data_IF_137385890913
#
_entry.id   IF_137385890913
#
_cell.length_a   1.000
_cell.length_b   1.000
_cell.length_c   1.000
_cell.angle_alpha   90.00
_cell.angle_beta   90.00
_cell.angle_gamma   90.00
#
_symmetry.space_group_name_H-M   'P 1'
#
loop_
_entity.id
_entity.type
_entity.pdbx_description
1 polymer ?
#
# COMPACT_ATOMS: atom_id res chain seq x y z
N UNK A 1 -29.48 -12.62 0.26
CA UNK A 1 -28.68 -11.83 -0.05
C UNK A 1 -27.20 -12.59 -0.19
N UNK A 2 -26.53 -12.09 -1.02
CA UNK A 2 -25.03 -12.93 -1.27
C UNK A 2 -24.13 -12.89 -0.13
N UNK A 3 -23.65 -13.63 0.08
CA UNK A 3 -22.77 -14.15 1.26
C UNK A 3 -21.15 -13.08 1.24
N UNK A 4 -20.66 -12.11 1.33
CA UNK A 4 -19.46 -11.48 0.62
C UNK A 4 -18.38 -12.51 0.75
N UNK A 5 -17.53 -12.51 -0.33
CA UNK A 5 -16.84 -13.63 -0.42
C UNK A 5 -15.76 -12.88 1.06
N UNK A 6 -15.35 -14.21 1.93
CA UNK A 6 -14.44 -14.35 2.84
C UNK A 6 -12.75 -13.65 2.55
N UNK A 7 -12.38 -13.60 1.12
CA UNK A 7 -11.39 -12.59 1.05
C UNK A 7 -11.39 -11.17 0.56
N UNK A 8 -12.41 -10.78 0.62
CA UNK A 8 -13.32 -9.46 -0.19
C UNK A 8 -13.19 -8.72 1.28
N UNK A 9 -13.95 -9.72 2.19
CA UNK A 9 -14.18 -9.24 3.80
C UNK A 9 -12.24 -8.89 4.54
N UNK A 10 -11.27 -9.97 4.48
CA UNK A 10 -10.36 -9.77 5.04
C UNK A 10 -9.81 -8.79 4.41
N UNK A 11 -9.64 -8.03 3.14
CA UNK A 11 -9.07 -7.18 2.19
C UNK A 11 -9.27 -5.68 3.14
N UNK A 12 -10.95 -5.77 3.10
CA UNK A 12 -11.77 -4.79 3.71
C UNK A 12 -11.18 -4.34 5.10
N UNK A 13 -10.91 -5.66 5.89
CA UNK A 13 -10.23 -5.71 7.55
C UNK A 13 -8.63 -4.88 7.17
N UNK A 14 -8.35 -5.81 6.70
CA UNK A 14 -6.64 -5.08 6.02
C UNK A 14 -6.49 -3.64 5.84
N UNK A 15 -7.65 -3.06 4.81
CA UNK A 15 -8.05 -1.80 4.37
C UNK A 15 -8.32 -1.00 5.77
N UNK A 16 -9.37 -1.04 6.48
CA UNK A 16 -9.58 -0.42 7.52
C UNK A 16 -8.37 -0.36 8.64
N UNK A 17 -7.23 -0.77 8.53
CA UNK A 17 -6.65 -1.11 9.69
C UNK A 17 -5.48 0.45 9.33
N UNK A 18 -5.43 0.85 7.96
CA UNK A 18 -4.73 2.22 7.91
C UNK A 18 -5.72 2.76 7.64
N UNK A 19 -5.27 4.29 8.33
CA UNK A 19 -5.73 5.58 8.18
C UNK A 19 -5.39 6.15 6.71
N UNK A 20 -5.98 7.26 6.55
CA UNK A 20 -6.40 8.27 5.99
C UNK A 20 -4.95 9.33 5.63
N UNK A 21 -4.00 9.59 6.69
CA UNK A 21 -3.52 9.71 7.23
C UNK A 21 -2.04 8.92 6.81
N UNK A 22 -1.94 7.62 7.10
CA UNK A 22 -0.65 6.83 6.65
C UNK A 22 -1.02 6.54 5.40
N UNK A 23 -1.90 6.49 4.64
CA UNK A 23 -2.08 6.38 3.00
C UNK A 23 -1.21 7.64 2.33
N UNK A 24 -1.84 8.57 2.88
CA UNK A 24 -1.06 9.89 2.48
C UNK A 24 0.44 10.00 2.73
N UNK A 25 0.33 9.60 3.93
CA UNK A 25 2.37 9.15 3.79
C UNK A 25 3.01 8.38 3.17
N UNK A 26 2.67 7.25 2.41
CA UNK A 26 3.46 6.38 1.89
C UNK A 26 3.36 6.54 0.51
N UNK A 27 1.86 7.45 0.04
CA UNK A 27 2.11 7.96 -1.16
C UNK A 27 3.09 8.95 -1.58
N UNK A 28 3.25 9.70 -0.65
CA UNK A 28 4.19 10.95 -0.75
C UNK A 28 5.76 10.36 -0.52
N UNK A 29 5.65 9.64 0.37
CA UNK A 29 6.96 8.92 0.88
C UNK A 29 7.09 7.62 -0.26
N UNK A 30 6.54 7.04 -0.93
CA UNK A 30 6.85 5.75 -1.49
C UNK A 30 8.13 5.56 -2.10
N UNK A 31 9.03 6.79 -2.42
CA UNK A 31 10.57 6.49 -2.97
C UNK A 31 11.44 5.89 -1.93
N UNK A 32 11.38 5.94 -0.23
CA UNK A 32 11.98 6.54 0.19
C UNK A 32 12.13 4.51 0.83
N UNK A 33 13.15 4.95 1.30
CA UNK A 33 13.47 2.94 1.54
C UNK A 33 12.51 2.18 2.51
N UNK A 34 12.55 0.64 2.52
CA UNK A 34 11.81 0.21 3.68
C UNK A 34 12.36 0.61 4.90
N UNK A 35 12.84 0.73 5.39
CA UNK A 35 13.79 1.11 6.87
C UNK A 35 13.14 2.71 7.22
N UNK A 36 13.05 3.48 6.55
CA UNK A 36 12.49 4.79 7.21
C UNK A 36 11.00 4.87 6.79
N UNK A 37 10.17 3.72 6.10
CA UNK A 37 8.90 3.77 6.17
C UNK A 37 8.66 2.96 7.41
N UNK A 38 9.11 2.01 7.96
CA UNK A 38 8.70 1.52 8.96
C UNK A 38 9.11 1.85 10.45
N UNK A 39 10.30 3.05 10.12
CA UNK A 39 10.05 3.94 11.13
C UNK A 39 9.08 5.18 11.75
N UNK A 40 8.38 5.44 10.61
CA UNK A 40 7.05 6.46 10.69
C UNK A 40 5.41 5.54 10.78
N UNK A 41 5.97 4.10 9.66
CA UNK A 41 4.42 3.75 10.14
C UNK A 41 4.86 2.54 10.58
N UNK A 42 3.34 2.31 11.63
CA UNK A 42 3.72 1.31 12.55
C UNK A 42 3.08 -0.24 12.15
N UNK A 43 3.71 -0.80 10.88
CA UNK A 43 3.49 -2.09 10.19
C UNK A 43 4.40 -2.66 9.75
N UNK A 44 4.69 -3.93 9.13
CA UNK A 44 5.33 -4.47 9.14
C UNK A 44 5.69 -4.48 7.53
N UNK A 45 6.90 -4.86 7.20
CA UNK A 45 7.74 -4.58 5.59
C UNK A 45 6.31 -5.27 4.51
N UNK A 46 5.84 -6.32 4.77
CA UNK A 46 4.60 -7.22 3.84
C UNK A 46 3.49 -6.64 3.46
N UNK A 47 3.07 -5.65 5.09
CA UNK A 47 1.83 -4.99 5.23
C UNK A 47 2.37 -3.40 4.65
N UNK A 48 3.07 -3.04 4.55
CA UNK A 48 3.34 -1.57 3.89
C UNK A 48 3.26 -2.43 2.01
N UNK A 49 3.99 -3.33 1.67
CA UNK A 49 4.10 -3.52 0.57
C UNK A 49 2.83 -4.38 -0.23
N UNK A 50 2.22 -4.73 0.36
CA UNK A 50 0.69 -4.98 0.49
C UNK A 50 -0.31 -3.81 0.06
N UNK A 51 0.00 -2.71 0.73
CA UNK A 51 -0.70 -1.14 0.78
C UNK A 51 -0.12 -0.79 -0.33
N UNK A 52 1.11 -0.76 -0.86
CA UNK A 52 2.06 0.08 -1.69
C UNK A 52 1.11 -1.15 -3.48
N UNK A 53 0.71 -1.89 -2.75
CA UNK A 53 -0.08 -2.73 -4.06
C UNK A 53 -1.69 -2.61 -4.32
N UNK A 54 -2.29 -2.05 -3.32
CA UNK A 54 -3.47 -1.60 -2.95
C UNK A 54 -3.53 -0.38 -3.60
N UNK A 55 -3.24 0.73 -3.39
CA UNK A 55 -3.06 2.32 -3.49
C UNK A 55 -1.79 2.03 -5.06
N UNK A 56 -1.92 0.63 -6.00
CA UNK A 56 -0.81 1.37 -7.33
C UNK A 56 0.29 1.79 -7.20
N UNK A 57 0.63 1.95 -6.32
CA UNK A 57 2.23 2.74 -6.27
C UNK A 57 3.34 1.72 -6.65
N UNK A 58 3.05 0.65 -7.05
CA UNK A 58 4.49 -0.23 -7.40
C UNK A 58 4.53 -0.30 -9.14
N UNK A 59 2.68 -0.22 -9.45
CA UNK A 59 2.58 0.01 -10.91
C UNK A 59 3.43 1.22 -11.67
N UNK A 60 2.92 2.47 -11.40
CA UNK A 60 3.61 3.76 -11.58
C UNK A 60 4.84 3.48 -12.16
N UNK A 61 5.64 2.83 -11.12
CA UNK A 61 7.39 2.73 -11.20
C UNK A 61 7.93 1.73 -12.56
N UNK A 62 7.09 0.85 -12.32
CA UNK A 62 6.95 0.05 -13.83
C UNK A 62 6.60 0.94 -14.82
N UNK A 63 5.63 1.48 -14.94
CA UNK A 63 4.95 2.55 -16.54
C UNK A 63 5.91 3.74 -16.55
N UNK A 64 6.38 4.23 -15.25
CA UNK A 64 7.55 5.37 -15.89
C UNK A 64 8.84 5.20 -16.61
N UNK A 65 9.84 3.59 -15.76
CA UNK A 65 10.40 3.07 -16.63
C UNK A 65 10.54 3.06 -17.85
N UNK A 66 9.10 2.77 -18.53
CA UNK A 66 8.40 2.27 -19.67
C UNK A 66 8.86 3.49 -20.87
N UNK A 67 8.00 4.82 -20.13
CA UNK A 67 8.15 5.92 -20.85
C UNK A 67 9.24 6.66 -20.74
N UNK A 68 10.36 6.13 -20.40
CA UNK A 68 12.08 6.50 -20.53
C UNK A 68 12.93 5.78 -20.43
N UNK A 69 12.85 5.76 -21.80
CA UNK A 69 13.90 4.68 -21.80
C UNK A 69 15.46 4.85 -21.81
#
# INVERSE_FOLDING_TARGET
MARPDPKKLLAQMQNAQWSREQDIYLIEHNHLPMSQLREELPFSEEEIMARRKVLGLMTRLKQMKRLFP
#
